data_IF_999365242269
#
_entry.id   IF_999365242269
#
_cell.length_a   1.000
_cell.length_b   1.000
_cell.length_c   1.000
_cell.angle_alpha   90.00
_cell.angle_beta   90.00
_cell.angle_gamma   90.00
#
_symmetry.space_group_name_H-M   'P 1'
#
loop_
_entity.id
_entity.type
_entity.pdbx_description
1 polymer ?
#
# COMPACT_ATOMS: atom_id res chain seq x y z
N UNK A 1 19.07 12.54 -25.98
CA UNK A 1 17.96 12.57 -25.81
C UNK A 1 17.66 12.79 -24.33
N UNK A 2 19.00 12.93 -23.29
CA UNK A 2 19.57 12.88 -21.72
C UNK A 2 19.29 14.19 -21.35
N UNK A 3 19.58 15.12 -22.14
CA UNK A 3 19.27 16.50 -21.55
C UNK A 3 18.36 17.22 -21.06
N UNK A 4 17.26 16.27 -21.32
CA UNK A 4 15.92 17.12 -21.31
C UNK A 4 15.13 16.75 -19.80
N UNK A 5 15.88 15.98 -19.34
CA UNK A 5 15.32 15.59 -18.33
C UNK A 5 15.65 16.37 -16.66
N UNK A 6 16.96 17.04 -17.25
CA UNK A 6 17.77 17.53 -15.72
C UNK A 6 16.99 19.35 -15.70
N UNK A 7 16.51 19.65 -16.88
CA UNK A 7 15.85 20.73 -16.81
C UNK A 7 14.74 20.76 -15.84
N UNK A 8 14.01 19.48 -16.38
CA UNK A 8 12.19 19.97 -15.65
C UNK A 8 12.96 19.27 -14.16
N UNK A 9 13.66 18.57 -13.90
CA UNK A 9 13.42 18.34 -12.37
C UNK A 9 14.53 19.58 -11.76
N UNK A 10 15.31 20.70 -11.86
CA UNK A 10 15.63 21.84 -11.67
C UNK A 10 14.58 23.14 -11.39
N UNK A 11 13.60 22.86 -12.69
CA UNK A 11 12.45 23.97 -12.50
C UNK A 11 11.53 23.46 -11.51
N UNK A 12 11.63 22.50 -11.35
CA UNK A 12 10.61 22.00 -10.46
C UNK A 12 11.04 21.70 -8.73
N UNK A 13 12.59 21.97 -8.88
CA UNK A 13 13.36 22.30 -7.16
C UNK A 13 13.22 23.55 -7.03
N UNK A 14 13.09 24.33 -8.07
CA UNK A 14 12.93 26.03 -8.27
C UNK A 14 11.49 26.35 -7.93
N UNK A 15 10.65 25.69 -7.99
CA UNK A 15 9.17 26.07 -7.30
C UNK A 15 9.00 25.25 -5.97
N UNK A 16 9.37 24.37 -6.12
CA UNK A 16 9.81 23.46 -4.34
C UNK A 16 10.06 24.85 -3.27
N UNK A 17 11.46 25.34 -3.70
CA UNK A 17 12.49 26.50 -3.14
C UNK A 17 11.59 27.73 -2.53
N UNK A 18 10.62 28.20 -3.57
CA UNK A 18 9.71 29.42 -3.23
C UNK A 18 8.18 29.04 -3.31
N UNK A 19 8.01 27.67 -2.81
CA UNK A 19 6.73 27.65 -1.90
C UNK A 19 6.80 28.00 -0.33
N UNK A 20 6.45 28.69 0.00
CA UNK A 20 5.98 29.14 1.14
C UNK A 20 5.15 28.20 1.89
N UNK A 21 5.35 27.30 2.61
CA UNK A 21 4.63 26.14 3.23
C UNK A 21 3.55 26.87 4.28
N UNK A 22 2.49 26.83 4.27
CA UNK A 22 1.49 27.01 5.64
C UNK A 22 1.06 25.89 6.57
N UNK A 23 0.50 26.56 7.30
CA UNK A 23 0.00 25.83 8.90
C UNK A 23 -1.06 24.68 7.79
N UNK A 24 -2.16 25.03 6.72
CA UNK A 24 -2.97 24.35 6.42
C UNK A 24 -2.26 23.37 5.38
N UNK A 25 -0.85 23.30 5.00
CA UNK A 25 0.03 22.11 3.98
C UNK A 25 0.06 21.47 5.39
N UNK A 26 0.11 21.71 6.37
CA UNK A 26 0.69 20.71 7.40
C UNK A 26 -0.54 19.99 7.98
N UNK A 27 -1.23 20.36 8.27
CA UNK A 27 -2.77 19.82 8.55
C UNK A 27 -3.07 19.27 7.41
N UNK A 28 -2.99 19.18 5.75
CA UNK A 28 -3.02 18.48 4.46
C UNK A 28 -2.32 17.28 4.70
N UNK A 29 -0.91 17.60 5.04
CA UNK A 29 -0.10 16.25 5.73
C UNK A 29 -0.02 15.19 6.63
N UNK A 30 -0.74 16.02 7.62
CA UNK A 30 -1.55 15.10 8.73
C UNK A 30 -2.69 14.08 8.33
N UNK A 31 -3.81 15.05 7.32
CA UNK A 31 -4.92 14.16 6.99
C UNK A 31 -4.19 12.89 5.71
N UNK A 32 -3.38 13.22 5.11
CA UNK A 32 -2.62 12.21 3.79
C UNK A 32 -2.01 11.20 4.77
N UNK A 33 -1.05 11.59 6.00
CA UNK A 33 -0.78 10.43 6.76
C UNK A 33 -1.71 9.48 7.33
N UNK A 34 -2.82 10.25 8.18
CA UNK A 34 -3.36 8.78 8.65
C UNK A 34 -4.22 8.34 7.67
N UNK A 35 -4.19 8.56 6.21
CA UNK A 35 -5.19 7.69 5.37
C UNK A 35 -3.68 6.46 5.08
N UNK A 36 -2.28 7.19 5.26
CA UNK A 36 -1.88 6.30 5.26
C UNK A 36 -1.16 4.89 5.89
N UNK A 37 -1.45 5.40 7.17
CA UNK A 37 -1.80 4.23 8.89
C UNK A 37 -3.20 4.00 8.36
N UNK A 38 -4.34 4.17 8.26
CA UNK A 38 -5.53 3.15 7.55
C UNK A 38 -4.98 2.06 6.68
N UNK A 39 -4.56 2.21 5.82
CA UNK A 39 -3.81 1.67 4.12
C UNK A 39 -2.82 0.63 5.19
N UNK A 40 -2.16 1.28 5.75
CA UNK A 40 -0.80 0.25 6.21
C UNK A 40 -1.65 -1.21 7.21
N UNK A 41 -2.53 -0.58 7.97
CA UNK A 41 -3.14 -1.68 8.60
C UNK A 41 -4.13 -2.45 8.11
N UNK A 42 -4.76 -2.09 6.83
CA UNK A 42 -5.40 -2.97 6.02
C UNK A 42 -4.33 -4.10 5.26
N UNK A 43 -3.34 -3.52 5.03
CA UNK A 43 -2.51 -4.37 4.28
C UNK A 43 -1.95 -5.25 5.46
N UNK A 44 -1.85 -5.02 6.54
CA UNK A 44 -1.61 -6.25 7.16
C UNK A 44 -2.22 -6.87 7.81
N UNK A 45 -3.70 -6.68 7.59
CA UNK A 45 -5.27 -7.65 7.69
C UNK A 45 -4.98 -8.69 6.61
N UNK A 46 -4.38 -8.00 5.48
CA UNK A 46 -4.60 -9.50 3.95
C UNK A 46 -3.42 -9.80 4.31
N UNK A 47 -2.23 -9.68 4.87
CA UNK A 47 -1.16 -10.68 5.15
C UNK A 47 -1.59 -11.67 5.94
N UNK A 48 -2.52 -11.23 7.30
CA UNK A 48 -2.94 -12.03 8.11
C UNK A 48 -3.82 -13.07 7.38
N UNK A 49 -4.72 -12.37 6.38
CA UNK A 49 -6.01 -13.48 5.97
C UNK A 49 -5.59 -14.29 5.29
N UNK A 50 -4.27 -13.90 4.31
CA UNK A 50 -3.26 -14.38 3.10
C UNK A 50 -2.76 -16.20 4.24
N UNK A 51 -1.85 -15.71 5.62
CA UNK A 51 -1.35 -16.28 6.09
C UNK A 51 -2.51 -17.77 6.92
N UNK A 52 -3.09 -17.30 7.19
CA UNK A 52 -4.63 -17.74 8.00
C UNK A 52 -5.37 -18.74 6.75
N UNK A 53 -5.02 -18.27 5.51
CA UNK A 53 -5.64 -19.47 4.13
C UNK A 53 -4.85 -20.47 4.05
N UNK A 54 -3.45 -20.10 4.08
CA UNK A 54 -2.28 -20.89 3.64
C UNK A 54 -2.59 -21.90 4.96
N UNK A 55 -2.91 -21.58 6.14
CA UNK A 55 -2.53 -22.64 7.22
C UNK A 55 -4.02 -23.30 7.46
N UNK A 56 -4.94 -22.91 6.60
CA UNK A 56 -6.25 -23.99 6.69
C UNK A 56 -7.15 -23.29 7.51
N UNK A 57 -6.95 -22.01 8.32
CA UNK A 57 -7.92 -21.69 9.47
C UNK A 57 -8.79 -20.95 8.69
N UNK A 58 -8.69 -19.99 7.76
CA UNK A 58 -9.80 -19.30 7.19
C UNK A 58 -9.96 -19.78 5.92
N UNK A 59 -11.21 -20.05 5.41
CA UNK A 59 -11.45 -20.78 3.93
C UNK A 59 -11.88 -19.04 2.78
N UNK A 60 -10.98 -19.44 1.80
CA UNK A 60 -11.36 -18.15 0.87
C UNK A 60 -11.26 -18.76 -0.73
N UNK A 61 -11.59 -18.46 -1.52
CA UNK A 61 -11.08 -18.40 -2.81
C UNK A 61 -9.70 -18.45 -3.55
N UNK A 62 -9.78 -19.51 -4.18
CA UNK A 62 -8.35 -19.59 -4.56
C UNK A 62 -7.64 -17.95 -5.26
N UNK A 63 -9.03 -17.68 -5.94
CA UNK A 63 -8.41 -16.15 -7.03
C UNK A 63 -8.07 -15.19 -5.95
N UNK A 64 -8.22 -14.95 -5.00
CA UNK A 64 -8.38 -13.93 -3.83
C UNK A 64 -7.31 -14.06 -3.27
N UNK A 65 -7.23 -15.50 -3.02
CA UNK A 65 -5.52 -15.69 -2.15
C UNK A 65 -4.36 -15.67 -3.36
N UNK A 66 -4.45 -15.71 -4.61
CA UNK A 66 -3.37 -15.41 -5.79
C UNK A 66 -3.42 -13.91 -5.76
N UNK A 67 -4.23 -13.01 -5.44
CA UNK A 67 -4.35 -11.34 -5.31
C UNK A 67 -3.51 -11.23 -4.38
N UNK A 68 -3.62 -11.68 -3.19
CA UNK A 68 -3.09 -11.63 -2.07
C UNK A 68 -1.43 -11.89 -1.78
N UNK A 69 -1.33 -13.17 -2.58
CA UNK A 69 0.08 -13.61 -2.53
C UNK A 69 1.11 -12.89 -3.93
N UNK A 70 0.59 -12.44 -4.48
CA UNK A 70 0.76 -11.44 -6.02
C UNK A 70 1.07 -10.10 -5.71
N UNK A 71 0.67 -9.44 -4.72
CA UNK A 71 0.56 -8.11 -3.94
C UNK A 71 2.04 -8.56 -2.99
N UNK A 72 1.86 -9.36 -2.01
CA UNK A 72 3.17 -9.77 -1.12
C UNK A 72 4.12 -9.76 -1.78
N UNK A 73 4.29 -10.86 -2.76
CA UNK A 73 5.56 -10.77 -3.51
C UNK A 73 6.02 -9.64 -4.32
N UNK A 74 4.95 -8.63 -4.99
CA UNK A 74 5.56 -7.71 -5.79
C UNK A 74 5.61 -6.49 -4.71
N UNK A 75 5.18 -6.16 -3.23
CA UNK A 75 6.10 -5.81 -2.31
C UNK A 75 7.43 -6.17 -2.10
N UNK A 76 7.43 -7.39 -2.03
CA UNK A 76 8.99 -7.91 -1.27
C UNK A 76 9.96 -8.38 -2.46
N UNK A 77 9.64 -7.89 -3.21
CA UNK A 77 10.73 -8.00 -4.81
C UNK A 77 10.83 -6.32 -4.96
N UNK A 78 11.87 -6.01 -4.43
CA UNK A 78 12.37 -4.50 -4.94
C UNK A 78 13.29 -4.69 -6.29
N UNK A 79 13.14 -5.53 -6.58
CA UNK A 79 14.40 -6.16 -7.99
C UNK A 79 13.46 -6.20 -9.40
N UNK A 80 12.41 -5.94 -9.71
CA UNK A 80 12.41 -6.21 -11.65
C UNK A 80 11.75 -4.54 -12.26
N UNK A 81 11.87 -4.19 -11.58
CA UNK A 81 11.30 -2.66 -12.88
C UNK A 81 12.28 -1.35 -12.13
N UNK A 82 12.94 -1.02 -13.21
CA UNK A 82 14.13 -0.03 -13.04
C UNK A 82 15.16 0.15 -12.37
N UNK A 83 16.80 0.18 -12.82
CA UNK A 83 17.53 0.83 -12.19
C UNK A 83 17.61 2.19 -12.97
N UNK A 84 17.91 2.78 -12.30
CA UNK A 84 17.98 4.23 -12.31
C UNK A 84 16.91 5.62 -12.31
N UNK A 85 17.33 6.31 -11.65
CA UNK A 85 16.26 7.76 -11.94
C UNK A 85 15.30 8.09 -10.95
N UNK A 86 14.93 8.51 -9.83
CA UNK A 86 14.64 9.39 -9.04
C UNK A 86 14.21 8.17 -7.69
N UNK A 87 14.31 8.38 -6.75
CA UNK A 87 14.44 7.31 -5.14
C UNK A 87 12.57 7.67 -4.51
N UNK A 88 12.26 8.82 -4.98
CA UNK A 88 10.92 9.11 -4.83
C UNK A 88 9.90 8.57 -5.72
N UNK A 89 9.80 8.35 -7.06
CA UNK A 89 8.68 7.53 -7.44
C UNK A 89 8.51 6.25 -7.58
N UNK A 90 9.23 5.79 -7.03
CA UNK A 90 8.98 3.97 -6.76
C UNK A 90 7.93 3.90 -6.48
N UNK A 91 7.78 4.71 -4.80
CA UNK A 91 6.82 4.17 -3.63
C UNK A 91 5.16 4.64 -4.14
N UNK A 92 5.04 5.30 -5.49
CA UNK A 92 3.61 5.46 -5.97
C UNK A 92 2.77 3.80 -6.43
N UNK A 93 4.42 3.83 -7.02
CA UNK A 93 3.24 2.21 -7.89
C UNK A 93 3.05 1.07 -6.58
N UNK A 94 4.10 0.57 -5.87
CA UNK A 94 3.68 -0.24 -4.63
C UNK A 94 2.34 0.24 -3.85
N UNK A 95 2.02 1.45 -3.55
CA UNK A 95 0.71 1.81 -3.32
C UNK A 95 -0.29 1.28 -4.18
N UNK A 96 -0.01 1.65 -5.07
CA UNK A 96 -1.09 1.31 -6.39
C UNK A 96 -1.57 -0.32 -6.43
N UNK A 97 -0.57 -1.07 -6.47
CA UNK A 97 -0.97 -2.30 -6.30
C UNK A 97 -1.67 -2.91 -4.92
N UNK A 98 -0.94 -2.77 -3.94
CA UNK A 98 -1.49 -2.67 -2.24
C UNK A 98 -3.18 -2.22 -2.61
N UNK A 99 -3.20 -0.94 -3.05
CA UNK A 99 -4.21 -0.38 -2.96
C UNK A 99 -5.59 -1.25 -3.68
N UNK A 100 -5.07 -1.19 -4.51
CA UNK A 100 -6.30 -2.17 -5.82
C UNK A 100 -6.61 -3.58 -4.63
N UNK A 101 -5.22 -4.21 -4.11
CA UNK A 101 -5.57 -5.26 -3.83
C UNK A 101 -6.90 -5.11 -1.98
N UNK A 102 -6.44 -4.14 -1.13
CA UNK A 102 -7.39 -3.92 -0.56
C UNK A 102 -8.65 -3.32 -1.16
N UNK A 103 -8.88 -2.50 -2.16
CA UNK A 103 -10.41 -2.48 -3.18
C UNK A 103 -10.54 -3.63 -3.61
N UNK A 104 -10.01 -4.46 -3.66
CA UNK A 104 -10.76 -5.41 -4.84
C UNK A 104 -11.41 -6.59 -3.61
N UNK A 105 -10.53 -6.88 -2.71
CA UNK A 105 -10.76 -7.88 -1.48
C UNK A 105 -11.06 -7.16 0.04
N UNK A 106 -11.80 -5.70 -0.27
CA UNK A 106 -12.65 -5.54 0.79
C UNK A 106 -13.70 -6.58 1.60
N UNK A 107 -14.57 -6.66 0.34
CA UNK A 107 -15.65 -7.80 1.42
C UNK A 107 -15.27 -8.73 2.18
N UNK A 108 -14.40 -9.40 1.54
CA UNK A 108 -13.72 -10.57 2.03
C UNK A 108 -12.51 -10.14 3.39
N UNK A 109 -11.86 -9.81 3.32
CA UNK A 109 -11.36 -8.54 4.57
C UNK A 109 -12.50 -8.27 5.72
N UNK A 110 -13.91 -7.49 5.07
CA UNK A 110 -14.78 -7.73 6.21
C UNK A 110 -15.70 -9.37 6.90
N UNK A 111 -15.82 -10.03 6.10
CA UNK A 111 -15.61 -11.11 6.49
C UNK A 111 -14.47 -11.86 7.37
N UNK A 112 -13.39 -11.86 7.12
CA UNK A 112 -12.23 -12.19 7.76
C UNK A 112 -12.01 -11.33 9.00
N UNK A 113 -12.62 -10.11 9.44
CA UNK A 113 -12.14 -9.32 9.95
C UNK A 113 -13.45 -10.32 11.47
N UNK A 114 -14.59 -10.32 10.78
CA UNK A 114 -15.62 -11.39 11.82
C UNK A 114 -15.61 -12.77 12.36
N UNK A 115 -14.48 -13.38 11.46
CA UNK A 115 -14.06 -14.55 11.54
C UNK A 115 -13.26 -14.40 12.81
N UNK A 116 -12.45 -13.09 12.56
CA UNK A 116 -10.93 -13.34 14.00
C UNK A 116 -11.73 -12.98 15.33
N UNK A 117 -12.87 -12.36 15.55
CA UNK A 117 -13.71 -11.49 16.38
C UNK A 117 -14.89 -12.65 16.99
N UNK A 118 -14.98 -13.83 16.17
CA UNK A 118 -15.88 -14.92 16.66
C UNK A 118 -14.74 -15.93 17.49
N UNK A 119 -13.65 -16.08 16.89
CA UNK A 119 -12.29 -17.00 16.93
C UNK A 119 -12.20 -16.59 18.77
N UNK A 120 -11.81 -15.03 18.82
CA UNK A 120 -11.30 -14.19 19.61
C UNK A 120 -12.21 -14.65 21.10
N UNK A 121 -13.66 -14.34 20.76
CA UNK A 121 -14.79 -14.84 21.48
C UNK A 121 -14.83 -16.60 22.14
N UNK A 122 -14.73 -17.04 21.33
CA UNK A 122 -14.62 -18.61 21.39
C UNK A 122 -13.70 -19.04 22.26
N UNK A 123 -12.50 -18.30 22.67
CA UNK A 123 -11.09 -18.64 23.44
C UNK A 123 -11.34 -18.13 24.86
N UNK A 124 -12.53 -17.41 25.24
CA UNK A 124 -13.01 -16.77 26.47
C UNK A 124 -13.72 -17.77 27.42
#
# INVERSE_FOLDING_TARGET
MKKMRWIRAFQLFEQFRNMSVSQKDFDRAEVKAAHLDEKASDFKLLIAMGRDTIAGRYKMNKWNLSVIVGTVVYVLSPLDAIPDVIPVLGWIDDLTIVGYAIGKLSAEMRKYKTFKEKTATSML
#
